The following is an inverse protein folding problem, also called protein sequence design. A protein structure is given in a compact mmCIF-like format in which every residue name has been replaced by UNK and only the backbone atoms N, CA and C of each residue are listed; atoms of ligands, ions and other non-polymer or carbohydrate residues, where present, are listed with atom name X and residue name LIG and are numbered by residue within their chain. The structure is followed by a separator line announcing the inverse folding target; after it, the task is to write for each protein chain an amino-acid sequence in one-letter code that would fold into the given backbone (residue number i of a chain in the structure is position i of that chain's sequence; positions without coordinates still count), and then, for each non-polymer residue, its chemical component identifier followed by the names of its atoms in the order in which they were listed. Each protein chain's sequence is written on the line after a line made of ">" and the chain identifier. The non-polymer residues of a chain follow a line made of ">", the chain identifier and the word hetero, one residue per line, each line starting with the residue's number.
data_IF_845806321028
#
_entry.id   IF_845806321028
#
_cell.length_a   1.000
_cell.length_b   1.000
_cell.length_c   1.000
_cell.angle_alpha   90.00
_cell.angle_beta   90.00
_cell.angle_gamma   90.00
#
_symmetry.space_group_name_H-M   'P 1'
#
loop_
_entity.id
_entity.type
_entity.pdbx_description
1 polymer ?
#
# COMPACT_ATOMS: atom_id res chain seq x y z
N UNK A 1 8.39 15.06 26.95
CA UNK A 1 6.61 14.12 26.84
C UNK A 1 5.41 15.56 26.10
N UNK A 2 5.21 16.85 26.31
CA UNK A 2 4.48 17.26 25.47
C UNK A 2 4.33 17.30 24.14
N UNK A 3 6.00 17.26 23.90
CA UNK A 3 6.04 17.66 21.88
C UNK A 3 5.27 15.94 21.05
N UNK A 4 5.79 15.25 21.92
CA UNK A 4 5.51 13.66 21.26
C UNK A 4 3.80 13.86 21.19
N UNK A 5 3.10 14.17 22.46
CA UNK A 5 2.04 14.10 22.24
C UNK A 5 1.33 14.74 21.67
N UNK A 6 2.09 16.27 21.37
CA UNK A 6 1.42 17.13 20.63
C UNK A 6 1.70 16.55 18.48
N UNK A 7 2.74 15.81 18.20
CA UNK A 7 2.73 15.28 17.09
C UNK A 7 1.74 13.90 16.84
N UNK A 8 1.80 13.32 17.81
CA UNK A 8 0.68 12.02 17.80
C UNK A 8 -0.14 12.55 17.48
N UNK A 9 -1.12 13.49 18.41
CA UNK A 9 -2.51 14.32 18.00
C UNK A 9 -2.52 14.93 17.05
N UNK A 10 -1.43 15.35 16.54
CA UNK A 10 -1.56 15.83 14.81
C UNK A 10 -1.53 15.14 13.63
N UNK A 11 -0.79 13.92 13.87
CA UNK A 11 -0.98 12.89 12.74
C UNK A 11 -1.96 12.02 12.91
N UNK A 12 -2.99 11.98 13.63
CA UNK A 12 -4.18 11.14 13.85
C UNK A 12 -5.18 12.35 13.28
N UNK A 13 -4.88 13.83 14.24
CA UNK A 13 -6.28 14.71 12.96
C UNK A 13 -6.05 14.36 11.11
N UNK A 14 -4.68 14.40 10.95
CA UNK A 14 -4.75 14.40 9.12
C UNK A 14 -5.01 13.48 8.78
N UNK A 15 -5.16 12.48 9.63
CA UNK A 15 -5.74 10.94 9.43
C UNK A 15 -7.19 10.50 9.24
N UNK A 16 -7.83 11.44 10.18
CA UNK A 16 -9.29 11.74 10.67
C UNK A 16 -9.70 12.70 9.12
N UNK A 17 -8.86 13.68 9.07
CA UNK A 17 -9.33 14.43 7.86
C UNK A 17 -9.04 14.09 6.70
N UNK A 18 -8.33 12.85 6.46
CA UNK A 18 -8.18 12.00 4.78
C UNK A 18 -8.87 11.33 4.51
N UNK A 19 -9.46 10.38 5.84
CA UNK A 19 -10.26 9.37 5.36
C UNK A 19 -11.83 10.38 5.41
N UNK A 20 -12.36 11.11 6.44
CA UNK A 20 -13.31 12.33 6.11
C UNK A 20 -13.65 12.67 4.86
N UNK A 21 -12.25 12.88 3.90
CA UNK A 21 -12.33 14.05 2.64
C UNK A 21 -12.33 12.14 1.67
N UNK A 22 -11.89 11.21 1.96
CA UNK A 22 -12.09 10.17 1.13
C UNK A 22 -13.91 9.59 1.05
N UNK A 23 -14.50 9.65 2.04
CA UNK A 23 -15.85 9.70 2.48
C UNK A 23 -16.71 10.71 1.17
N UNK A 24 -16.56 12.19 1.28
CA UNK A 24 -16.94 12.98 0.93
C UNK A 24 -16.62 13.02 -0.60
N UNK A 25 -15.48 12.45 -1.37
CA UNK A 25 -15.00 11.90 -2.63
C UNK A 25 -15.78 10.53 -3.41
N UNK A 26 -16.23 9.72 -2.31
CA UNK A 26 -16.78 8.50 -2.79
C UNK A 26 -18.10 8.70 -2.94
N UNK A 27 -19.18 9.38 -2.19
CA UNK A 27 -20.22 10.07 -2.32
C UNK A 27 -20.43 11.07 -3.86
N UNK A 28 -19.89 12.01 -4.05
CA UNK A 28 -19.52 12.54 -5.04
C UNK A 28 -19.39 11.74 -6.32
N UNK A 29 -18.93 10.32 -6.24
CA UNK A 29 -18.46 9.77 -7.40
C UNK A 29 -19.57 8.67 -7.56
N UNK A 30 -20.60 8.57 -6.55
CA UNK A 30 -22.37 7.86 -6.64
C UNK A 30 -22.02 6.74 -5.74
N UNK A 31 -20.98 6.38 -5.06
CA UNK A 31 -20.27 5.15 -4.38
C UNK A 31 -20.86 5.63 -2.81
N UNK A 32 -21.62 4.61 -1.75
CA UNK A 32 -21.68 4.74 -0.41
C UNK A 32 -20.35 4.95 0.43
N UNK A 33 -19.89 6.08 0.88
CA UNK A 33 -19.36 6.12 1.96
C UNK A 33 -19.17 5.06 2.76
N UNK A 34 -20.25 4.71 3.43
CA UNK A 34 -20.83 3.87 4.81
C UNK A 34 -19.95 2.68 4.16
N UNK A 35 -20.56 1.98 3.16
CA UNK A 35 -20.02 0.73 2.57
C UNK A 35 -18.20 0.96 1.80
N UNK A 36 -17.79 2.01 1.66
CA UNK A 36 -16.52 1.78 1.35
C UNK A 36 -15.72 1.86 2.71
N UNK A 37 -15.97 2.37 4.06
CA UNK A 37 -15.01 2.05 5.01
C UNK A 37 -15.33 0.63 5.55
N UNK A 38 -16.50 0.23 5.33
CA UNK A 38 -16.66 -1.02 5.85
C UNK A 38 -15.85 -1.93 5.46
N UNK A 39 -16.24 -2.19 3.88
CA UNK A 39 -15.22 -2.59 2.70
C UNK A 39 -13.34 -2.85 3.17
N UNK A 40 -13.21 -2.00 3.43
CA UNK A 40 -11.81 -0.98 4.23
C UNK A 40 -11.19 -1.96 5.31
N UNK A 41 -12.56 -1.44 6.29
CA UNK A 41 -12.46 -2.61 6.97
C UNK A 41 -12.09 -4.19 7.52
N UNK A 42 -12.93 -4.54 6.70
CA UNK A 42 -13.41 -6.03 6.42
C UNK A 42 -11.91 -6.80 5.14
N UNK A 43 -11.38 -5.69 4.54
CA UNK A 43 -10.30 -6.07 3.76
C UNK A 43 -8.70 -5.83 4.89
N UNK A 44 -8.43 -5.05 5.79
CA UNK A 44 -7.71 -4.85 6.35
C UNK A 44 -7.22 -5.55 8.10
N UNK A 45 -8.62 -5.55 8.06
CA UNK A 45 -8.75 -6.39 9.82
C UNK A 45 -10.34 -6.99 10.37
N UNK A 46 -11.45 -6.76 9.67
CA UNK A 46 -12.27 -8.32 10.05
C UNK A 46 -12.26 -9.32 9.21
N UNK A 47 -12.22 -9.94 8.43
CA UNK A 47 -11.90 -11.03 7.45
C UNK A 47 -10.90 -11.63 8.09
N UNK A 48 -11.77 -13.34 8.16
CA UNK A 48 -10.78 -14.34 8.35
C UNK A 48 -8.97 -14.32 7.51
N UNK A 49 -9.25 -13.56 6.46
CA UNK A 49 -7.29 -13.60 5.91
C UNK A 49 -6.95 -12.56 5.69
N UNK A 50 -8.06 -11.40 6.34
CA UNK A 50 -7.18 -9.95 6.75
C UNK A 50 -6.03 -9.74 6.70
N UNK A 51 -5.37 -10.49 7.48
CA UNK A 51 -4.34 -10.45 8.40
C UNK A 51 -3.11 -10.96 7.13
N UNK A 52 -3.34 -11.95 6.16
CA UNK A 52 -2.81 -12.53 5.43
C UNK A 52 -2.27 -11.26 4.07
N UNK A 53 -3.74 -10.89 3.35
CA UNK A 53 -3.65 -10.36 2.86
C UNK A 53 -2.99 -8.86 2.91
N UNK A 54 -3.14 -8.14 4.23
CA UNK A 54 -2.17 -7.31 4.93
C UNK A 54 -1.09 -6.97 4.85
N UNK A 55 -0.55 -8.34 5.11
CA UNK A 55 1.00 -8.67 4.68
C UNK A 55 1.39 -9.31 3.80
N UNK A 56 0.78 -9.96 2.46
CA UNK A 56 0.93 -9.79 0.95
C UNK A 56 1.36 -8.72 0.74
N UNK A 57 0.94 -7.92 0.68
CA UNK A 57 0.43 -6.23 0.37
C UNK A 57 2.05 -5.38 1.26
N UNK A 58 1.94 -6.19 1.93
CA UNK A 58 3.45 -5.31 3.35
C UNK A 58 4.25 -5.33 2.75
N UNK A 59 4.95 -6.79 2.33
CA UNK A 59 6.22 -7.64 1.90
C UNK A 59 6.61 -6.35 0.61
N UNK A 60 6.13 -6.41 -0.34
CA UNK A 60 6.85 -5.71 -1.65
C UNK A 60 6.18 -4.06 -1.39
N UNK A 61 5.79 -3.29 -0.42
CA UNK A 61 5.96 -2.20 -0.08
C UNK A 61 6.81 -1.87 0.48
N UNK A 62 7.47 -2.82 1.88
CA UNK A 62 8.44 -2.64 2.45
C UNK A 62 9.64 -2.39 2.23
N UNK A 63 9.98 -3.44 1.28
CA UNK A 63 11.40 -2.90 0.05
C UNK A 63 10.92 -2.23 -0.68
N UNK A 64 9.97 -1.25 -1.23
CA UNK A 64 10.29 -0.24 -2.28
C UNK A 64 10.67 0.55 -1.00
N UNK A 65 9.44 0.67 0.13
CA UNK A 65 10.00 1.70 1.31
C UNK A 65 11.69 1.90 1.72
N UNK A 66 11.99 0.85 1.61
CA UNK A 66 13.55 0.78 2.20
C UNK A 66 14.45 1.57 1.12
N UNK A 67 14.30 1.44 -0.13
CA UNK A 67 14.58 2.21 -1.49
C UNK A 67 14.09 3.56 -1.84
N UNK A 68 13.11 4.03 -1.52
CA UNK A 68 12.36 5.31 -0.82
C UNK A 68 13.79 5.94 -0.05
N UNK A 69 13.59 5.58 1.24
CA UNK A 69 14.09 5.83 2.60
C UNK A 69 15.70 6.59 1.99
N UNK A 70 16.28 5.89 1.35
CA UNK A 70 17.73 5.90 0.48
C UNK A 70 17.38 7.57 -0.09
N UNK A 71 16.64 7.12 -0.63
CA UNK A 71 16.68 8.56 -1.95
C UNK A 71 16.65 9.69 -1.03
N UNK A 72 15.12 9.86 0.00
CA UNK A 72 14.80 10.90 0.98
C UNK A 72 16.40 11.25 1.69
N UNK A 73 17.57 10.34 1.91
CA UNK A 73 18.36 10.27 3.11
C UNK A 73 19.47 11.54 2.21
N UNK A 74 19.43 11.34 1.11
CA UNK A 74 19.96 11.78 -0.50
C UNK A 74 19.53 13.40 -0.51
N UNK A 75 18.22 13.49 -0.07
CA UNK A 75 17.75 14.95 -0.16
C UNK A 75 16.92 14.90 -1.63
N UNK A 76 16.77 13.66 -2.21
CA UNK A 76 15.73 13.54 -3.51
C UNK A 76 14.45 13.15 -3.08
N UNK A 77 13.25 13.05 -3.60
CA UNK A 77 11.61 12.93 -3.70
C UNK A 77 11.53 11.66 -4.55
N UNK A 78 11.70 10.66 -4.16
CA UNK A 78 10.97 9.91 -5.32
C UNK A 78 9.63 9.66 -5.67
N UNK A 79 9.12 10.09 -6.22
CA UNK A 79 7.90 10.20 -6.75
C UNK A 79 7.27 8.84 -7.61
N UNK A 80 8.11 8.37 -8.43
CA UNK A 80 8.04 7.22 -8.80
C UNK A 80 8.46 6.00 -8.05
N UNK A 81 8.28 5.57 -6.89
CA UNK A 81 8.36 4.61 -6.25
C UNK A 81 7.33 3.20 -6.72
N UNK A 82 5.80 3.50 -6.87
CA UNK A 82 4.47 3.01 -7.16
C UNK A 82 5.30 2.21 -8.72
N UNK A 83 5.51 3.18 -9.41
CA UNK A 83 5.47 3.24 -11.18
C UNK A 83 6.95 1.66 -11.18
N UNK A 84 7.73 2.13 -10.15
CA UNK A 84 8.47 0.80 -9.98
C UNK A 84 8.45 -0.37 -9.97
N UNK A 85 7.97 -0.29 -8.42
CA UNK A 85 6.95 -1.94 -8.11
C UNK A 85 6.11 -2.15 -9.61
N UNK A 86 5.14 -1.16 -9.82
CA UNK A 86 4.58 -1.74 -11.10
C UNK A 86 5.48 -2.60 -12.31
N UNK A 87 6.44 -1.64 -12.34
CA UNK A 87 7.33 -2.20 -13.55
C UNK A 87 7.81 -3.41 -13.72
N UNK A 88 8.37 -3.44 -12.18
CA UNK A 88 9.00 -4.75 -11.71
C UNK A 88 8.18 -5.61 -11.85
N UNK A 89 6.79 -5.41 -11.08
CA UNK A 89 5.91 -6.79 -11.30
C UNK A 89 4.97 -6.92 -12.70
N UNK A 90 5.38 -6.18 -13.81
CA UNK A 90 5.07 -6.74 -15.22
C UNK A 90 6.68 -7.09 -15.72
N UNK A 91 7.91 -7.19 -15.38
CA UNK A 91 8.33 -7.64 -16.24
C UNK A 91 8.79 -9.02 -15.44
N UNK A 92 8.27 -8.89 -14.15
CA UNK A 92 8.06 -10.15 -13.36
C UNK A 92 7.20 -11.53 -14.23
N UNK A 93 6.34 -10.79 -14.59
CA UNK A 93 5.14 -11.43 -15.36
C UNK A 93 5.18 -11.79 -16.23
N UNK A 94 5.93 -11.16 -17.28
CA UNK A 94 6.15 -10.95 -18.96
C UNK A 94 7.10 -12.00 -18.97
N UNK A 95 8.71 -12.13 -17.87
CA UNK A 95 9.55 -13.62 -17.68
C UNK A 95 8.69 -14.74 -17.51
N UNK A 96 7.70 -14.70 -15.70
CA UNK A 96 7.34 -15.72 -15.68
C UNK A 96 6.33 -16.46 -17.15
N UNK A 97 5.85 -15.44 -17.89
CA UNK A 97 4.88 -16.20 -18.90
C UNK A 97 6.04 -17.38 -20.01
N UNK A 98 6.83 -16.52 -20.26
CA UNK A 98 8.31 -17.09 -21.00
C UNK A 98 8.83 -18.32 -20.51
N UNK A 99 8.54 -18.69 -19.22
CA UNK A 99 9.21 -19.64 -18.59
C UNK A 99 7.91 -20.72 -18.11
N UNK A 100 6.77 -20.72 -19.17
CA UNK A 100 5.23 -21.34 -18.93
C UNK A 100 6.23 -23.11 -19.01
N UNK A 101 6.26 -23.97 -18.38
CA UNK A 101 6.17 -25.33 -18.19
C UNK A 101 7.81 -25.68 -17.90
N UNK A 102 8.69 -24.66 -17.17
CA UNK A 102 9.66 -24.93 -16.32
C UNK A 102 9.47 -25.53 -15.07
N UNK A 103 10.12 -26.20 -14.24
CA UNK A 103 10.16 -26.42 -12.81
C UNK A 103 10.11 -25.60 -12.04
N UNK A 104 9.17 -25.66 -11.12
CA UNK A 104 8.46 -24.82 -10.21
C UNK A 104 9.78 -24.03 -9.35
N UNK A 105 10.83 -24.47 -9.03
CA UNK A 105 11.74 -24.15 -8.72
C UNK A 105 12.30 -23.26 -9.44
N UNK A 106 12.18 -22.89 -10.55
CA UNK A 106 13.10 -22.03 -11.18
C UNK A 106 11.89 -21.18 -11.46
N UNK A 107 10.54 -21.01 -11.41
CA UNK A 107 9.50 -20.03 -11.45
C UNK A 107 9.48 -19.00 -9.99
N UNK A 108 9.11 -20.04 -9.31
CA UNK A 108 8.45 -19.27 -7.95
C UNK A 108 10.28 -19.33 -7.11
N UNK A 109 11.18 -18.82 -7.08
CA UNK A 109 12.08 -18.37 -5.93
C UNK A 109 11.28 -18.27 -4.62
#
# INVERSE_FOLDING_TARGET
>A
MKARLVAVARALAFVLLALALCGVIFEFAGYSAPLMFRSVAEGAFLSPDAWQHSLRWAMPLCITAAGVVVSFRCGYFNVGAQGQFYLGAIGTTFIVDRLNGAPSTIVVP
#
